data_IF_724304602711
#
_entry.id   IF_724304602711
#
_cell.length_a   1.000
_cell.length_b   1.000
_cell.length_c   1.000
_cell.angle_alpha   90.00
_cell.angle_beta   90.00
_cell.angle_gamma   90.00
#
_symmetry.space_group_name_H-M   'P 1'
#
loop_
_entity.id
_entity.type
_entity.pdbx_description
1 polymer ?
#
# COMPACT_ATOMS: atom_id res chain seq x y z
N UNK A 1 -6.86 10.21 -28.64
CA UNK A 1 -6.99 8.82 -27.34
C UNK A 1 -8.23 9.79 -26.68
N UNK A 2 -9.60 8.66 -26.38
CA UNK A 2 -10.43 9.43 -25.55
C UNK A 2 -10.24 9.68 -24.74
N UNK A 3 -10.60 11.45 -23.92
CA UNK A 3 -10.06 11.54 -22.33
C UNK A 3 -11.94 10.92 -21.39
N UNK A 4 -11.46 10.55 -20.74
CA UNK A 4 -12.28 9.28 -19.77
C UNK A 4 -13.12 10.15 -18.91
N UNK A 5 -12.79 11.36 -18.69
CA UNK A 5 -13.37 12.29 -17.85
C UNK A 5 -14.48 13.03 -18.17
N UNK A 6 -16.04 12.62 -18.15
CA UNK A 6 -17.00 13.57 -18.31
C UNK A 6 -18.16 12.60 -16.99
N UNK A 7 -18.39 14.35 -16.57
CA UNK A 7 -19.32 14.23 -15.89
C UNK A 7 -19.96 15.50 -16.68
N UNK A 8 -21.27 14.86 -16.69
CA UNK A 8 -22.36 15.28 -17.82
C UNK A 8 -22.34 14.84 -19.08
N UNK A 9 -23.67 13.79 -18.84
CA UNK A 9 -24.07 12.64 -19.86
C UNK A 9 -24.69 11.76 -19.66
N UNK A 10 -25.72 10.94 -20.20
CA UNK A 10 -26.92 9.58 -19.80
C UNK A 10 -25.59 8.89 -20.54
N UNK A 11 -24.62 8.18 -19.97
CA UNK A 11 -24.27 7.14 -20.34
C UNK A 11 -24.62 5.62 -20.89
N UNK A 12 -25.46 5.65 -22.39
CA UNK A 12 -26.63 4.43 -22.65
C UNK A 12 -25.97 3.41 -21.89
N UNK A 13 -24.80 3.15 -22.03
CA UNK A 13 -24.19 1.71 -21.86
C UNK A 13 -24.54 1.10 -20.04
N UNK A 14 -25.10 1.57 -19.33
CA UNK A 14 -25.29 1.36 -18.29
C UNK A 14 -26.82 0.67 -17.67
N UNK A 15 -27.80 0.74 -18.73
CA UNK A 15 -28.93 -0.28 -18.72
C UNK A 15 -28.76 -1.61 -18.93
N UNK A 16 -29.78 -2.14 -18.51
CA UNK A 16 -29.50 -4.04 -18.27
C UNK A 16 -28.16 -4.05 -17.15
N UNK A 17 -27.52 -3.57 -16.31
CA UNK A 17 -26.19 -4.14 -15.81
C UNK A 17 -26.64 -4.82 -14.23
N UNK A 18 -26.29 -6.30 -13.94
CA UNK A 18 -27.04 -6.50 -12.74
C UNK A 18 -25.63 -6.40 -12.19
N UNK A 19 -26.53 -4.92 -11.46
CA UNK A 19 -25.67 -4.47 -10.05
C UNK A 19 -25.22 -5.08 -8.73
N UNK A 20 -24.02 -6.05 -8.60
CA UNK A 20 -23.94 -6.78 -7.71
C UNK A 20 -23.34 -6.53 -6.54
N UNK A 21 -23.27 -5.42 -6.00
CA UNK A 21 -22.10 -4.29 -5.24
C UNK A 21 -22.79 -3.15 -4.47
N UNK A 22 -22.22 -2.78 -3.28
CA UNK A 22 -22.76 -1.84 -2.24
C UNK A 22 -23.48 -0.16 -3.44
N UNK A 23 -24.59 -0.25 -4.00
CA UNK A 23 -25.13 0.87 -4.80
C UNK A 23 -24.73 2.24 -3.55
N UNK A 24 -26.24 1.93 -2.31
CA UNK A 24 -26.01 2.74 -1.70
C UNK A 24 -24.39 3.72 -1.38
N UNK A 25 -23.21 2.88 -1.03
CA UNK A 25 -21.77 3.52 -0.95
C UNK A 25 -21.75 4.23 -1.98
N UNK A 26 -22.27 4.04 -3.33
CA UNK A 26 -22.02 4.72 -4.40
C UNK A 26 -22.36 5.81 -4.48
N UNK A 27 -23.94 5.95 -4.15
CA UNK A 27 -24.91 7.06 -4.44
C UNK A 27 -24.32 7.93 -3.26
N UNK A 28 -23.55 7.91 -2.31
CA UNK A 28 -23.42 8.62 -1.24
C UNK A 28 -21.28 8.89 -1.15
N UNK A 29 -20.38 8.71 -2.77
CA UNK A 29 -19.50 8.52 -2.70
C UNK A 29 -19.28 10.19 -3.20
N UNK A 30 -18.24 10.96 -2.87
CA UNK A 30 -17.91 12.48 -3.21
C UNK A 30 -16.63 12.26 -4.68
N UNK A 31 -16.44 10.50 -5.17
CA UNK A 31 -15.43 11.02 -6.20
C UNK A 31 -15.36 9.34 -7.12
N UNK A 32 -15.96 8.70 -8.24
CA UNK A 32 -15.84 7.69 -8.66
C UNK A 32 -14.77 7.90 -9.76
N UNK A 33 -14.41 6.64 -10.87
CA UNK A 33 -14.04 6.18 -11.55
C UNK A 33 -14.33 5.05 -12.60
N UNK A 34 -14.44 5.15 -13.91
CA UNK A 34 -14.18 3.36 -14.43
C UNK A 34 -12.93 2.66 -13.87
N UNK A 35 -13.31 1.69 -14.54
CA UNK A 35 -11.89 0.68 -14.50
C UNK A 35 -11.04 1.06 -15.46
N UNK A 36 -9.85 0.99 -15.67
CA UNK A 36 -9.18 1.42 -17.01
C UNK A 36 -8.68 0.19 -17.81
N UNK A 37 -9.47 -1.41 -17.54
CA UNK A 37 -9.23 -2.47 -17.67
C UNK A 37 -10.48 -3.26 -17.83
N UNK A 38 -11.65 -2.84 -17.00
CA UNK A 38 -13.03 -2.97 -17.09
C UNK A 38 -13.87 -2.07 -16.94
N UNK A 39 -14.50 -1.73 -17.96
CA UNK A 39 -15.49 -0.87 -18.24
C UNK A 39 -16.94 -1.15 -17.37
N UNK A 40 -16.92 -1.76 -16.85
CA UNK A 40 -17.92 -2.37 -15.69
C UNK A 40 -17.92 -2.52 -15.17
N UNK A 41 -16.46 -2.18 -14.23
CA UNK A 41 -16.10 -1.61 -13.03
C UNK A 41 -16.11 -0.31 -12.62
N UNK A 42 -17.29 0.23 -11.53
CA UNK A 42 -16.67 1.68 -11.10
C UNK A 42 -15.66 1.34 -9.54
N UNK A 43 -15.16 2.25 -9.42
CA UNK A 43 -14.35 2.36 -8.12
C UNK A 43 -14.79 3.63 -7.85
N UNK A 44 -15.22 3.18 -6.57
CA UNK A 44 -15.60 4.86 -5.93
C UNK A 44 -14.71 5.25 -4.10
N UNK A 45 -14.60 6.46 -4.04
CA UNK A 45 -14.46 7.16 -2.43
C UNK A 45 -14.75 7.55 -2.14
N UNK A 46 -15.65 7.81 -0.63
CA UNK A 46 -16.18 8.47 0.40
C UNK A 46 -15.51 9.53 1.26
N UNK A 47 -14.97 10.54 0.73
CA UNK A 47 -14.02 11.51 1.82
C UNK A 47 -14.66 11.93 3.20
N UNK A 48 -14.21 11.34 4.63
CA UNK A 48 -14.68 12.06 5.68
C UNK A 48 -14.04 12.72 6.23
N UNK A 49 -14.56 13.66 6.42
CA UNK A 49 -13.86 14.89 7.14
C UNK A 49 -13.89 14.33 8.73
N UNK A 50 -12.86 15.15 9.14
CA UNK A 50 -12.89 15.41 10.73
C UNK A 50 -13.74 15.93 11.05
N UNK A 51 -14.04 15.45 12.47
CA UNK A 51 -15.81 16.49 13.09
C UNK A 51 -14.54 17.80 13.72
N UNK A 52 -15.69 19.05 12.72
CA UNK A 52 -15.61 20.25 13.20
C UNK A 52 -15.68 20.74 14.76
N UNK A 53 -14.28 21.61 15.19
CA UNK A 53 -14.78 22.00 16.46
C UNK A 53 -14.15 20.95 17.41
N UNK A 54 -13.74 20.03 17.30
CA UNK A 54 -12.94 18.79 18.03
C UNK A 54 -11.54 19.06 18.08
N UNK A 55 -10.88 18.98 19.50
CA UNK A 55 -9.55 18.27 19.07
C UNK A 55 -9.47 17.08 18.77
N UNK A 56 -8.93 16.38 17.65
CA UNK A 56 -8.45 14.84 17.12
C UNK A 56 -7.49 14.84 17.74
N UNK A 57 -6.86 13.48 18.42
CA UNK A 57 -5.62 13.30 18.11
C UNK A 57 -5.58 11.54 17.31
N UNK A 58 -4.81 12.13 16.64
CA UNK A 58 -4.53 10.76 14.97
C UNK A 58 -3.30 10.03 15.84
N UNK A 59 -3.38 8.76 16.41
CA UNK A 59 -2.30 7.95 16.38
C UNK A 59 -2.55 6.80 15.23
N UNK A 60 -1.10 6.77 14.67
CA UNK A 60 -0.95 6.16 13.03
C UNK A 60 0.36 6.02 13.20
N UNK A 61 0.81 4.68 13.17
CA UNK A 61 2.29 3.54 12.73
C UNK A 61 2.91 4.48 11.54
N UNK A 62 2.26 4.73 10.49
CA UNK A 62 2.21 4.39 9.27
C UNK A 62 1.77 6.20 8.89
N UNK A 63 1.82 6.84 9.46
CA UNK A 63 1.39 8.03 9.53
C UNK A 63 2.00 9.12 8.19
N UNK A 64 1.63 9.63 7.02
CA UNK A 64 2.51 10.48 6.28
C UNK A 64 1.68 11.73 6.37
N UNK A 65 2.79 12.58 6.63
CA UNK A 65 2.41 13.96 7.35
C UNK A 65 1.94 14.79 6.01
N UNK A 66 2.34 14.23 5.26
CA UNK A 66 2.66 15.28 3.89
C UNK A 66 1.33 14.84 3.50
N UNK A 67 0.75 13.49 3.41
CA UNK A 67 -0.50 13.57 3.01
C UNK A 67 -2.03 14.09 3.94
N UNK A 68 -1.46 14.07 5.35
CA UNK A 68 -2.43 14.82 6.09
C UNK A 68 -2.60 15.64 5.94
N UNK A 69 -1.58 16.75 5.65
CA UNK A 69 -1.47 18.18 5.36
C UNK A 69 -2.86 18.46 3.92
N UNK A 70 -2.05 17.50 3.32
CA UNK A 70 -3.20 17.79 2.09
C UNK A 70 -4.36 17.36 2.42
N UNK A 71 -4.77 16.53 2.86
CA UNK A 71 -6.17 16.11 3.21
C UNK A 71 -7.07 16.91 4.05
N UNK A 72 -6.55 17.65 5.55
CA UNK A 72 -7.29 18.17 6.06
C UNK A 72 -6.18 19.46 6.39
N UNK A 73 -5.62 20.00 5.34
CA UNK A 73 -5.10 21.25 5.81
C UNK A 73 -4.18 21.52 6.77
N UNK A 74 -3.22 22.19 6.20
CA UNK A 74 -1.71 22.21 7.37
C UNK A 74 -2.44 23.29 8.42
N UNK A 75 -2.62 24.16 8.40
CA UNK A 75 -3.59 24.85 9.45
C UNK A 75 -4.29 24.16 10.24
N UNK A 76 -5.12 23.05 10.27
CA UNK A 76 -5.47 22.50 10.94
C UNK A 76 -4.92 21.15 11.78
N UNK A 77 -3.56 21.25 11.51
CA UNK A 77 -3.04 20.40 12.46
C UNK A 77 -1.84 21.00 13.30
N UNK A 78 -2.21 20.81 14.69
CA UNK A 78 -1.79 21.67 15.67
C UNK A 78 0.37 21.42 15.88
N UNK A 79 -0.03 20.01 15.95
CA UNK A 79 1.52 19.35 16.30
C UNK A 79 1.81 18.39 15.37
N UNK A 80 2.88 17.57 15.28
CA UNK A 80 2.98 16.16 14.76
C UNK A 80 4.38 15.90 14.90
N UNK A 81 4.35 14.46 15.98
CA UNK A 81 4.83 13.72 16.73
C UNK A 81 5.26 12.66 15.80
N UNK A 82 6.30 12.40 15.32
CA UNK A 82 6.99 11.31 14.63
C UNK A 82 8.17 10.52 15.70
N UNK A 83 8.26 9.39 16.15
CA UNK A 83 9.28 8.20 16.68
C UNK A 83 9.89 7.64 15.45
N UNK A 84 10.94 8.60 14.49
CA UNK A 84 11.54 7.66 13.94
C UNK A 84 12.50 6.70 14.57
N UNK A 85 12.90 7.11 15.90
CA UNK A 85 14.19 6.40 16.06
C UNK A 85 14.00 5.19 17.52
N UNK A 86 13.57 4.39 17.59
CA UNK A 86 13.04 3.68 18.92
C UNK A 86 14.34 2.35 18.35
N UNK A 87 14.96 2.24 19.02
CA UNK A 87 16.25 0.83 19.18
C UNK A 87 15.48 -0.34 18.99
N UNK A 88 15.66 -0.97 18.24
CA UNK A 88 14.79 -2.59 18.16
C UNK A 88 15.41 -3.55 18.92
N UNK A 89 14.71 -4.67 19.41
CA UNK A 89 14.83 -5.52 20.29
C UNK A 89 15.42 -6.93 19.06
N UNK A 90 14.82 -7.13 17.90
CA UNK A 90 14.79 -7.94 17.19
C UNK A 90 15.47 -7.17 15.93
N UNK A 91 15.32 -8.03 14.69
CA UNK A 91 15.86 -7.26 13.14
C UNK A 91 15.17 -7.15 12.31
N UNK A 92 15.17 -6.60 11.42
CA UNK A 92 14.72 -6.53 10.09
C UNK A 92 15.82 -6.75 8.77
N UNK A 93 15.44 -7.61 8.05
CA UNK A 93 16.08 -7.77 6.99
C UNK A 93 15.83 -7.82 5.74
N UNK A 94 15.94 -7.33 4.86
CA UNK A 94 15.28 -6.34 3.62
C UNK A 94 16.40 -6.93 2.22
N UNK A 95 15.81 -7.91 1.59
CA UNK A 95 16.02 -8.27 0.13
C UNK A 95 15.06 -7.51 -1.09
N UNK A 96 15.61 -6.43 -1.52
CA UNK A 96 15.08 -5.43 -2.67
C UNK A 96 15.78 -5.66 -4.34
N UNK A 97 16.56 -7.34 -4.25
CA UNK A 97 17.00 -7.09 -5.15
C UNK A 97 15.45 -7.40 -6.70
N UNK A 98 14.48 -8.11 -6.42
CA UNK A 98 13.65 -8.44 -7.11
C UNK A 98 12.02 -7.77 -6.69
N UNK A 99 11.23 -7.24 -7.72
CA UNK A 99 10.21 -6.54 -7.84
C UNK A 99 9.03 -6.71 -6.55
N UNK A 100 9.16 -8.32 -6.49
CA UNK A 100 7.92 -9.59 -5.82
C UNK A 100 6.69 -8.67 -5.98
N UNK A 101 6.35 -7.97 -7.32
CA UNK A 101 4.67 -7.68 -7.47
C UNK A 101 3.57 -8.74 -7.33
N UNK A 102 2.48 -8.63 -7.44
CA UNK A 102 1.94 -9.88 -7.63
C UNK A 102 1.81 -10.61 -8.66
N UNK A 103 2.49 -9.91 -10.06
CA UNK A 103 2.78 -10.51 -11.30
C UNK A 103 3.61 -10.96 -11.36
N UNK A 104 4.93 -10.76 -10.88
CA UNK A 104 5.95 -11.34 -10.98
C UNK A 104 6.98 -12.10 -10.33
N UNK A 105 5.67 -12.42 -9.20
CA UNK A 105 5.57 -13.70 -7.94
C UNK A 105 6.35 -14.93 -8.54
N UNK A 106 5.41 -15.50 -9.52
CA UNK A 106 5.24 -17.17 -10.21
C UNK A 106 6.80 -17.63 -10.47
N UNK A 107 7.48 -15.96 -11.06
CA UNK A 107 9.30 -15.80 -11.75
C UNK A 107 10.38 -16.43 -10.57
N UNK A 108 9.90 -16.64 -9.65
CA UNK A 108 10.65 -17.22 -8.51
C UNK A 108 10.30 -17.17 -7.19
N UNK A 109 9.07 -17.88 -7.44
CA UNK A 109 8.78 -18.53 -5.66
C UNK A 109 9.34 -19.55 -5.95
N UNK A 110 9.98 -20.63 -6.09
CA UNK A 110 10.65 -21.69 -5.63
C UNK A 110 11.42 -20.95 -4.78
N UNK A 111 12.64 -19.81 -5.37
CA UNK A 111 13.99 -18.85 -5.08
C UNK A 111 13.43 -18.41 -3.09
N UNK A 112 12.05 -18.42 -3.36
CA UNK A 112 11.20 -17.60 -1.80
C UNK A 112 11.47 -18.77 -1.23
N UNK A 113 10.51 -19.39 -1.81
CA UNK A 113 9.90 -21.01 -0.52
C UNK A 113 11.12 -21.45 -0.09
N UNK A 114 12.27 -21.45 -0.49
CA UNK A 114 13.63 -22.30 -0.25
C UNK A 114 14.19 -21.40 0.87
N UNK A 115 14.34 -20.01 0.42
CA UNK A 115 14.85 -19.27 1.42
C UNK A 115 14.12 -18.53 2.84
N UNK A 116 12.96 -19.09 2.60
CA UNK A 116 11.56 -18.60 3.64
C UNK A 116 11.48 -20.02 4.50
N UNK A 117 11.93 -21.17 4.32
CA UNK A 117 12.09 -22.68 4.59
C UNK A 117 11.68 -22.25 6.10
N UNK A 118 10.54 -22.97 6.82
CA UNK A 118 10.23 -22.86 7.74
C UNK A 118 9.79 -21.82 8.55
N UNK A 119 9.43 -20.28 7.57
CA UNK A 119 8.91 -19.31 8.51
C UNK A 119 7.38 -19.27 8.13
N UNK A 120 6.65 -18.44 8.87
CA UNK A 120 5.33 -18.13 8.41
C UNK A 120 5.67 -16.88 7.44
N UNK A 121 4.69 -16.99 6.66
CA UNK A 121 4.75 -16.24 5.76
C UNK A 121 3.51 -15.12 5.87
N UNK A 122 3.51 -14.07 5.24
CA UNK A 122 2.53 -12.69 4.83
C UNK A 122 3.11 -12.24 3.66
N UNK A 123 2.51 -12.76 3.05
CA UNK A 123 2.04 -12.45 1.36
C UNK A 123 0.50 -11.83 0.52
N UNK A 124 0.41 -11.70 -0.50
CA UNK A 124 -0.71 -11.94 -1.12
C UNK A 124 -1.79 -12.68 -0.83
N UNK A 125 -3.24 -13.08 -0.72
CA UNK A 125 -3.70 -13.64 -0.30
C UNK A 125 -4.06 -15.27 -1.49
N UNK A 126 -3.59 -14.70 -2.78
CA UNK A 126 -3.88 -15.58 -3.59
C UNK A 126 -2.26 -16.59 -3.28
N UNK A 127 -1.02 -15.96 -3.01
CA UNK A 127 0.15 -16.98 -2.73
C UNK A 127 -0.22 -17.73 -1.41
N UNK A 128 -0.77 -17.18 -0.11
CA UNK A 128 -1.06 -17.60 1.32
C UNK A 128 -0.97 -19.05 0.90
N UNK A 129 -2.06 -19.85 0.68
CA UNK A 129 -1.69 -21.19 0.48
C UNK A 129 -0.80 -21.99 -0.63
N UNK A 130 -0.30 -21.06 -1.26
CA UNK A 130 1.13 -21.80 -1.78
C UNK A 130 2.67 -21.60 -0.90
N UNK A 131 2.59 -20.73 0.02
CA UNK A 131 3.93 -20.44 0.28
C UNK A 131 3.49 -20.47 1.64
N UNK A 132 2.29 -21.24 2.33
CA UNK A 132 2.31 -21.48 4.01
C UNK A 132 1.44 -22.77 3.89
N UNK A 133 1.74 -24.07 4.90
CA UNK A 133 1.07 -24.96 4.73
C UNK A 133 1.29 -25.21 6.57
N UNK A 134 -0.49 -24.85 7.34
CA UNK A 134 -0.98 -24.60 6.50
C UNK A 134 -1.77 -23.20 6.04
N UNK A 135 -2.59 -22.56 5.42
CA UNK A 135 -2.62 -21.46 4.93
C UNK A 135 -2.78 -20.45 6.82
N UNK A 136 -2.17 -18.89 6.12
CA UNK A 136 -1.82 -18.75 7.70
C UNK A 136 -3.35 -17.47 7.94
N UNK A 137 -3.60 -17.39 6.85
CA UNK A 137 -4.97 -16.66 6.91
C UNK A 137 -4.40 -14.70 6.91
N UNK A 138 -3.56 -14.73 7.22
CA UNK A 138 -3.03 -12.82 7.63
C UNK A 138 -2.07 -12.84 6.26
N UNK A 139 -2.63 -11.78 5.41
CA UNK A 139 -1.86 -11.49 3.98
C UNK A 139 -2.01 -9.77 3.92
N UNK A 140 -1.09 -9.28 2.75
CA UNK A 140 -1.54 -7.86 2.79
C UNK A 140 -3.06 -7.60 2.36
N UNK A 141 -3.64 -6.42 3.14
CA UNK A 141 -4.76 -5.89 3.03
C UNK A 141 -5.43 -6.48 4.44
N UNK A 142 -5.05 -7.68 4.62
CA UNK A 142 -5.62 -7.93 6.30
C UNK A 142 -4.72 -8.54 7.20
N UNK A 143 -3.83 -7.29 7.30
CA UNK A 143 -2.77 -7.61 8.47
C UNK A 143 -3.27 -6.82 9.87
N UNK A 144 -4.47 -6.62 9.79
CA UNK A 144 -5.21 -6.07 11.55
C UNK A 144 -5.65 -6.59 12.48
N UNK A 145 -5.70 -6.34 13.88
CA UNK A 145 -6.30 -7.14 14.66
C UNK A 145 -5.51 -8.51 15.24
N UNK A 146 -4.08 -9.01 14.30
CA UNK A 146 -3.73 -10.56 14.73
C UNK A 146 -2.51 -10.53 15.73
N UNK A 147 -2.53 -11.33 16.63
CA UNK A 147 -1.29 -11.33 17.32
C UNK A 147 -0.53 -12.30 18.03
N UNK A 148 -1.05 -13.87 16.93
CA UNK A 148 -0.25 -14.95 17.10
C UNK A 148 1.02 -14.75 16.23
N UNK A 149 1.59 -13.76 15.61
CA UNK A 149 3.04 -13.75 14.76
C UNK A 149 4.09 -13.65 16.16
N UNK A 150 3.06 -12.52 17.46
CA UNK A 150 4.34 -11.95 18.25
C UNK A 150 5.38 -12.75 18.37
N UNK A 151 6.67 -11.82 18.45
CA UNK A 151 7.71 -12.74 18.63
C UNK A 151 8.68 -13.58 17.73
N UNK A 152 7.69 -14.09 16.91
CA UNK A 152 8.08 -15.03 15.84
C UNK A 152 9.52 -14.21 14.55
N UNK A 153 10.08 -15.60 14.45
CA UNK A 153 10.76 -15.19 12.88
C UNK A 153 9.41 -15.33 11.71
N UNK A 154 9.30 -13.90 11.08
CA UNK A 154 8.65 -14.17 9.97
C UNK A 154 9.11 -14.01 8.47
N UNK A 155 8.86 -14.13 7.59
CA UNK A 155 8.63 -13.39 5.79
C UNK A 155 7.56 -12.63 5.84
N UNK A 156 7.68 -11.50 5.06
CA UNK A 156 6.80 -10.88 4.71
C UNK A 156 7.51 -10.62 2.97
N UNK A 157 6.55 -11.25 2.11
CA UNK A 157 6.80 -11.41 0.42
C UNK A 157 5.95 -11.16 0.01
N UNK A 158 6.34 -9.95 -0.70
CA UNK A 158 5.54 -8.96 -2.12
C UNK A 158 6.02 -7.60 -1.84
N UNK A 159 5.87 -6.47 -3.21
CA UNK A 159 5.17 -5.23 -3.11
C UNK A 159 4.12 -5.11 -2.86
N UNK A 160 3.07 -5.16 -2.39
CA UNK A 160 1.60 -4.45 -2.44
C UNK A 160 1.11 -2.97 -3.03
N UNK A 161 1.43 -3.52 -4.36
CA UNK A 161 0.48 -2.73 -5.13
C UNK A 161 -0.85 -2.78 -5.05
N UNK A 162 -1.48 -1.65 -4.75
CA UNK A 162 -3.24 -1.30 -4.93
C UNK A 162 -3.27 -1.02 -6.32
N UNK A 163 -4.86 -1.33 -6.78
CA UNK A 163 -5.55 -0.79 -7.90
C UNK A 163 -5.24 0.75 -8.54
N UNK A 164 -4.66 1.00 -9.58
CA UNK A 164 -4.69 2.33 -9.48
C UNK A 164 -5.58 3.34 -9.31
N UNK A 165 -6.82 2.93 -9.24
CA UNK A 165 -8.33 4.01 -9.31
C UNK A 165 -7.89 4.39 -7.70
N UNK A 166 -7.24 3.44 -6.90
CA UNK A 166 -6.93 3.48 -5.28
C UNK A 166 -6.29 5.10 -5.04
N UNK A 167 -5.16 5.06 -6.30
CA UNK A 167 -4.28 6.44 -6.16
C UNK A 167 -4.73 7.39 -6.62
N UNK A 168 -5.88 7.34 -7.84
CA UNK A 168 -5.84 8.62 -8.93
C UNK A 168 -7.20 8.43 -7.65
N UNK A 169 -8.17 8.05 -7.20
CA UNK A 169 -9.68 8.62 -6.19
C UNK A 169 -8.64 9.63 -4.97
N UNK A 170 -7.99 8.60 -4.52
CA UNK A 170 -6.90 9.66 -3.39
C UNK A 170 -6.55 11.28 -3.64
N UNK A 171 -6.28 10.84 -4.80
CA UNK A 171 -5.52 12.18 -5.39
C UNK A 171 -7.01 13.42 -5.94
N UNK A 172 -7.61 12.64 -6.14
CA UNK A 172 -8.66 13.76 -6.42
C UNK A 172 -9.22 14.27 -4.91
N UNK A 173 -9.59 12.97 -4.08
CA UNK A 173 -9.94 13.72 -2.55
C UNK A 173 -9.31 14.39 -1.93
N UNK A 174 -7.48 15.23 -2.86
CA UNK A 174 -6.32 15.94 -2.56
C UNK A 174 -6.50 16.89 -2.63
N UNK A 175 -7.55 17.26 -4.32
CA UNK A 175 -7.86 18.59 -4.89
C UNK A 175 -6.41 18.59 -5.63
N UNK A 176 -5.82 17.00 -6.44
CA UNK A 176 -5.33 16.70 -7.46
C UNK A 176 -6.05 17.50 -8.91
N UNK A 177 -5.54 17.50 -9.99
CA UNK A 177 -6.25 17.94 -11.34
C UNK A 177 -5.41 16.75 -11.93
N UNK A 178 -6.56 15.62 -12.28
CA UNK A 178 -5.64 14.33 -12.78
C UNK A 178 -5.89 14.66 -14.18
N UNK A 179 -6.70 15.50 -14.92
CA UNK A 179 -7.13 15.88 -16.16
C UNK A 179 -5.64 16.31 -16.75
N UNK A 180 -4.66 16.86 -16.22
CA UNK A 180 -3.23 18.08 -16.37
C UNK A 180 -2.31 16.79 -16.40
N UNK A 181 -1.70 15.91 -15.83
CA UNK A 181 -1.29 14.94 -15.59
C UNK A 181 -1.25 13.33 -16.48
N UNK A 182 0.01 12.94 -17.16
CA UNK A 182 -0.01 11.64 -18.11
C UNK A 182 -0.13 10.72 -16.33
N UNK A 183 -1.03 9.60 -16.87
CA UNK A 183 -0.87 8.79 -15.80
C UNK A 183 -0.60 7.43 -15.64
N UNK A 184 0.17 7.63 -16.87
CA UNK A 184 1.10 6.36 -17.28
C UNK A 184 1.95 5.62 -15.84
N UNK A 185 2.26 4.58 -16.14
CA UNK A 185 3.13 4.12 -15.14
C UNK A 185 4.60 3.53 -16.05
N UNK A 186 5.88 4.29 -15.81
CA UNK A 186 6.61 4.14 -16.05
C UNK A 186 7.90 4.10 -15.05
N UNK A 187 8.96 3.37 -15.63
CA UNK A 187 9.96 3.03 -13.99
C UNK A 187 10.66 5.13 -14.21
N UNK A 188 10.80 4.86 -12.78
CA UNK A 188 11.03 6.51 -12.53
C UNK A 188 12.07 6.37 -11.39
N UNK A 189 12.81 7.42 -11.39
CA UNK A 189 13.90 7.60 -10.43
C UNK A 189 13.33 8.14 -9.23
N UNK A 190 12.93 7.20 -8.03
CA UNK A 190 11.82 8.15 -6.43
C UNK A 190 13.43 8.01 -5.60
N UNK A 191 12.96 9.47 -4.87
CA UNK A 191 13.50 9.75 -3.28
C UNK A 191 12.88 9.87 -2.24
N UNK A 192 12.62 8.96 -1.54
CA UNK A 192 12.16 8.57 -0.28
C UNK A 192 12.88 8.21 1.22
N UNK A 193 12.43 9.08 1.93
CA UNK A 193 13.49 8.34 3.25
C UNK A 193 14.86 8.04 3.18
N UNK A 194 15.25 9.02 2.68
CA UNK A 194 16.86 8.82 2.65
C UNK A 194 17.09 7.48 1.73
N UNK A 195 16.03 7.34 0.63
CA UNK A 195 16.70 6.26 0.14
C UNK A 195 16.14 6.99 -2.15
N UNK A 196 17.10 5.89 -2.47
CA UNK A 196 17.05 6.64 -3.94
C UNK A 196 16.90 5.82 -4.78
N UNK A 197 15.91 5.12 -5.63
CA UNK A 197 16.04 3.35 -6.64
C UNK A 197 14.82 3.81 -7.36
N UNK A 198 14.96 2.50 -8.67
CA UNK A 198 14.45 2.87 -9.28
C UNK A 198 12.99 2.17 -8.74
N UNK A 199 11.74 2.55 -9.50
CA UNK A 199 10.79 1.85 -9.33
C UNK A 199 9.37 2.10 -10.23
N UNK A 200 8.45 1.34 -10.71
CA UNK A 200 7.05 1.35 -11.35
C UNK A 200 6.19 2.56 -10.91
N UNK A 201 6.31 3.56 -11.14
CA UNK A 201 5.20 4.13 -10.57
C UNK A 201 4.93 5.58 -11.16
N UNK A 202 4.15 6.59 -11.10
CA UNK A 202 3.62 7.99 -12.18
C UNK A 202 4.96 8.81 -12.17
N UNK A 203 4.53 9.50 -13.54
CA UNK A 203 5.82 10.89 -13.44
C UNK A 203 5.16 11.65 -12.17
N UNK A 204 4.42 12.34 -11.92
CA UNK A 204 3.88 13.05 -11.07
C UNK A 204 4.33 12.47 -9.98
N UNK A 205 5.08 13.63 -8.85
CA UNK A 205 5.92 12.97 -7.60
C UNK A 205 4.63 13.33 -6.83
N UNK A 206 3.69 13.59 -6.72
CA UNK A 206 2.31 14.15 -6.17
C UNK A 206 1.21 12.24 -6.01
N UNK A 207 1.80 11.61 -7.02
CA UNK A 207 1.12 10.61 -7.28
C UNK A 207 1.74 9.59 -6.92
N UNK A 208 3.33 10.06 -7.40
CA UNK A 208 4.35 8.96 -7.09
C UNK A 208 3.99 8.73 -5.14
N UNK A 209 4.24 10.09 -5.00
CA UNK A 209 4.10 9.75 -2.79
C UNK A 209 2.60 8.76 -2.60
N UNK A 210 1.55 9.25 -3.05
CA UNK A 210 -0.06 8.78 -2.86
C UNK A 210 0.64 7.19 -3.19
N UNK A 211 1.54 7.04 -3.99
CA UNK A 211 1.35 5.37 -4.38
C UNK A 211 2.65 4.42 -3.25
N UNK A 212 3.51 5.16 -3.03
CA UNK A 212 4.44 5.08 -2.31
C UNK A 212 4.10 5.05 -0.38
N UNK A 213 2.97 6.03 -0.17
CA UNK A 213 2.17 5.58 1.00
C UNK A 213 1.54 4.28 1.04
N UNK A 214 0.70 3.74 0.18
CA UNK A 214 -0.16 2.95 0.42
C UNK A 214 0.71 1.22 0.60
N UNK A 215 2.01 1.58 -0.18
CA UNK A 215 2.67 0.32 -0.51
C UNK A 215 3.66 0.34 0.84
N UNK A 216 4.38 1.19 1.50
CA UNK A 216 5.08 1.39 3.00
C UNK A 216 3.79 1.23 3.76
N UNK A 217 2.81 1.77 3.96
CA UNK A 217 1.47 1.18 4.95
C UNK A 217 1.52 0.12 5.01
N UNK A 218 1.19 -0.94 4.07
CA UNK A 218 1.13 -2.18 3.97
C UNK A 218 2.15 -3.36 4.17
N UNK A 219 3.03 -2.79 3.83
CA UNK A 219 4.82 -3.60 4.30
C UNK A 219 4.84 -3.16 5.88
N UNK A 220 4.83 -2.32 6.36
CA UNK A 220 5.10 -1.47 7.82
C UNK A 220 4.28 -2.05 8.78
N UNK A 221 2.89 -2.46 7.84
CA UNK A 221 1.78 -3.24 9.31
C UNK A 221 1.90 -4.70 9.26
N UNK A 222 2.71 -5.14 7.83
CA UNK A 222 2.92 -7.05 7.73
C UNK A 222 4.30 -6.89 8.93
N UNK A 223 5.71 -6.44 8.49
CA UNK A 223 6.36 -6.18 9.21
C UNK A 223 5.91 -6.37 10.71
N UNK A 224 5.37 -5.28 11.27
CA UNK A 224 4.87 -4.93 12.40
C UNK A 224 4.12 -5.96 13.39
N UNK A 225 3.71 -7.13 12.56
CA UNK A 225 3.08 -8.63 13.18
C UNK A 225 3.63 -9.31 14.13
N UNK A 226 4.99 -9.02 13.83
CA UNK A 226 6.39 -9.84 14.36
C UNK A 226 6.48 -9.01 15.83
N UNK A 227 6.37 -7.59 15.80
CA UNK A 227 7.14 -7.02 16.95
C UNK A 227 8.46 -6.88 17.32
N UNK A 228 9.09 -6.75 16.23
CA UNK A 228 10.59 -7.06 16.59
C UNK A 228 11.12 -5.54 17.52
N UNK A 229 10.24 -4.73 17.29
CA UNK A 229 10.60 -3.24 18.42
C UNK A 229 10.93 -3.66 19.58
N UNK A 230 10.07 -4.87 20.35
CA UNK A 230 9.58 -5.41 21.78
C UNK A 230 10.53 -6.69 21.44
N UNK A 231 10.23 -7.29 20.73
CA UNK A 231 10.52 -9.30 20.86
C UNK A 231 11.99 -9.49 19.94
N UNK A 232 12.48 -10.22 20.48
CA UNK A 232 14.06 -10.78 19.55
C UNK A 232 13.32 -11.93 18.71
N UNK A 233 13.05 -11.38 17.58
CA UNK A 233 12.28 -12.01 16.27
C UNK A 233 13.17 -11.13 15.21
N UNK A 234 13.55 -12.15 14.05
CA UNK A 234 14.35 -11.76 13.03
C UNK A 234 12.71 -11.44 12.16
N UNK A 235 12.29 -10.08 11.03
CA UNK A 235 11.11 -10.71 10.06
C UNK A 235 12.16 -10.22 8.74
N UNK A 236 12.42 -11.09 8.10
CA UNK A 236 12.63 -11.15 6.25
C UNK A 236 11.65 -10.55 5.28
N UNK A 237 11.94 -9.56 4.63
CA UNK A 237 11.32 -8.46 3.99
C UNK A 237 11.93 -8.60 2.50
N UNK A 238 10.95 -9.56 1.54
CA UNK A 238 11.10 -9.62 0.35
C UNK A 238 10.31 -8.38 -0.68
N UNK A 239 10.66 -7.39 -0.84
CA UNK A 239 10.07 -6.28 -1.50
C UNK A 239 11.08 -4.94 -2.30
N UNK A 240 11.00 -5.13 -3.69
CA UNK A 240 12.08 -3.17 -3.92
C UNK A 240 11.29 -2.62 -3.36
N UNK A 241 10.40 -2.13 -2.70
CA UNK A 241 10.00 -1.47 -1.96
C UNK A 241 10.96 -1.13 -0.28
N UNK A 242 12.15 -0.12 -0.43
CA UNK A 242 13.42 -0.07 0.78
C UNK A 242 12.87 0.27 1.47
N UNK A 243 12.76 -0.07 3.18
CA UNK A 243 11.84 0.05 4.12
C UNK A 243 12.87 1.14 5.17
N UNK A 244 12.83 2.31 5.64
CA UNK A 244 13.26 2.28 6.55
C UNK A 244 13.89 2.22 7.59
N UNK A 245 12.94 1.27 8.56
CA UNK A 245 12.94 0.31 9.69
C UNK A 245 13.98 -0.98 9.20
N UNK A 246 14.59 -0.92 8.20
CA UNK A 246 15.54 -1.81 7.85
C UNK A 246 17.33 -1.83 8.72
N UNK A 247 17.52 -3.01 9.15
CA UNK A 247 18.84 -3.06 9.82
C UNK A 247 20.13 -3.43 8.89
N UNK A 248 19.69 -4.19 7.58
CA UNK A 248 20.63 -4.63 6.91
C UNK A 248 19.88 -4.81 5.41
N UNK A 249 20.87 -4.21 4.33
CA UNK A 249 20.40 -4.61 3.28
C UNK A 249 20.93 -5.54 2.21
N UNK A 250 19.93 -6.62 2.07
CA UNK A 250 20.24 -7.86 1.82
C UNK A 250 20.90 -8.71 1.92
N UNK A 251 20.04 -10.38 1.64
CA UNK A 251 21.04 -11.38 2.61
C UNK A 251 21.96 -11.45 1.30
N UNK A 252 23.06 -12.19 1.31
CA UNK A 252 24.43 -12.17 0.00
C UNK A 252 23.68 -13.52 -0.27
N UNK A 253 22.77 -14.29 -0.84
CA UNK A 253 22.24 -15.50 -1.64
C UNK A 253 23.68 -15.72 -2.99
N UNK A 254 24.51 -15.96 -2.56
CA UNK A 254 25.24 -16.59 -3.31
C UNK A 254 25.26 -18.07 -4.04
#
# INVERSE_FOLDING_TARGET
>A
MDVPWTLEGEDPNLYNVDISNNISGFMHSDFYTKDMRNGSRIHYLTKRNLPLNKKVLICSATIDVLLYHKLFGKENIKSVETLIHIKKKGKVIQDTTRAYSRSSMPGGIEKIQEVTKGLKIITFKKYDPILNDPPLGIYFGNCSGYNNLKGENIAVVGTPHSNPSTYLLTAKAMGIELEKLNLEFTDQLVKRNGFEFMFKTFEDQRLQDIQMHFIERELLQAVGRARALRENCTVYVFSNYPLPITDAPSLNYN
#
